data_IF_585518043913
#
_entry.id   IF_585518043913
#
_cell.length_a   1.000
_cell.length_b   1.000
_cell.length_c   1.000
_cell.angle_alpha   90.00
_cell.angle_beta   90.00
_cell.angle_gamma   90.00
#
_symmetry.space_group_name_H-M   'P 1'
#
loop_
_entity.id
_entity.type
_entity.pdbx_description
1 polymer ?
#
# COMPACT_ATOMS: atom_id res chain seq x y z
N UNK A 1 23.50 -40.85 -55.83
CA UNK A 1 22.66 -41.61 -55.41
C UNK A 1 23.17 -40.79 -53.86
N UNK A 2 22.83 -40.21 -53.19
CA UNK A 2 21.11 -40.37 -52.21
C UNK A 2 22.69 -40.93 -50.73
N UNK A 3 21.86 -40.38 -49.68
CA UNK A 3 22.39 -40.18 -48.40
C UNK A 3 22.90 -39.02 -47.64
N UNK A 4 22.59 -37.64 -47.09
CA UNK A 4 21.19 -37.63 -46.21
C UNK A 4 21.22 -37.90 -44.89
N UNK A 5 21.41 -36.89 -44.06
CA UNK A 5 21.54 -36.49 -42.85
C UNK A 5 21.74 -35.14 -42.60
N UNK A 6 20.92 -34.18 -42.25
CA UNK A 6 20.23 -33.56 -41.65
C UNK A 6 20.44 -33.29 -40.04
N UNK A 7 20.44 -31.83 -39.36
CA UNK A 7 19.92 -31.33 -38.05
C UNK A 7 19.96 -29.94 -38.43
N UNK A 8 19.01 -29.29 -38.86
CA UNK A 8 18.01 -28.39 -38.50
C UNK A 8 18.82 -27.21 -38.07
N UNK A 9 18.44 -26.09 -38.86
CA UNK A 9 18.43 -24.68 -38.71
C UNK A 9 17.28 -24.41 -38.77
N UNK A 10 16.98 -24.65 -37.50
CA UNK A 10 14.89 -24.24 -37.29
C UNK A 10 14.95 -23.75 -35.94
N UNK A 11 15.14 -22.88 -35.32
CA UNK A 11 14.45 -22.56 -34.16
C UNK A 11 14.98 -20.69 -34.16
N UNK A 12 14.32 -20.10 -34.61
CA UNK A 12 14.65 -18.59 -34.24
C UNK A 12 13.57 -18.70 -32.98
N UNK A 13 14.14 -19.63 -31.81
CA UNK A 13 13.75 -19.66 -30.74
C UNK A 13 13.96 -18.75 -29.59
N UNK A 14 13.23 -17.95 -28.82
CA UNK A 14 13.06 -17.41 -27.59
C UNK A 14 14.41 -16.49 -27.15
N UNK A 15 14.65 -15.27 -27.75
CA UNK A 15 15.16 -13.93 -26.65
C UNK A 15 16.43 -13.96 -25.48
N UNK A 16 17.32 -14.10 -25.43
CA UNK A 16 17.99 -14.15 -24.09
C UNK A 16 17.34 -13.27 -23.22
N UNK A 17 16.81 -13.30 -22.76
CA UNK A 17 15.57 -12.25 -21.42
C UNK A 17 16.39 -12.68 -20.04
N UNK A 18 17.82 -12.98 -19.80
CA UNK A 18 18.30 -13.26 -18.55
C UNK A 18 19.15 -12.67 -18.45
N UNK A 19 19.54 -11.62 -19.19
CA UNK A 19 20.49 -10.35 -19.17
C UNK A 19 19.76 -9.25 -18.58
N UNK A 20 18.51 -8.78 -18.05
CA UNK A 20 18.57 -7.75 -17.46
C UNK A 20 18.12 -7.93 -16.10
N UNK A 21 18.84 -9.14 -15.44
CA UNK A 21 18.81 -8.95 -13.71
C UNK A 21 20.03 -8.42 -13.15
N UNK A 22 20.43 -6.98 -13.19
CA UNK A 22 21.23 -6.23 -12.50
C UNK A 22 21.18 -6.85 -11.09
N UNK A 23 22.75 -6.91 -10.42
CA UNK A 23 22.60 -6.95 -9.03
C UNK A 23 22.08 -5.43 -8.21
N UNK A 24 21.49 -5.53 -7.45
CA UNK A 24 21.28 -4.60 -6.49
C UNK A 24 22.05 -4.84 -5.17
N UNK A 25 22.57 -3.80 -4.53
CA UNK A 25 23.28 -4.25 -3.09
C UNK A 25 22.46 -3.21 -2.25
N UNK A 26 21.85 -4.19 -1.31
CA UNK A 26 20.93 -3.64 0.01
C UNK A 26 21.68 -3.23 1.15
N UNK A 27 21.71 -2.11 1.30
CA UNK A 27 23.02 -2.51 2.74
C UNK A 27 21.95 -2.08 3.86
N UNK A 28 21.39 -2.22 4.95
CA UNK A 28 20.89 -1.92 6.50
C UNK A 28 21.60 -0.73 6.95
N UNK A 29 20.73 0.13 7.49
CA UNK A 29 20.95 1.44 7.77
C UNK A 29 21.42 0.85 9.30
N UNK A 30 23.06 1.21 10.01
CA UNK A 30 23.59 1.48 11.54
C UNK A 30 22.72 1.91 12.75
N UNK A 31 21.83 3.10 11.73
CA UNK A 31 20.91 3.64 12.80
C UNK A 31 19.44 3.47 12.76
N UNK A 32 18.53 3.63 13.76
CA UNK A 32 17.04 3.51 13.64
C UNK A 32 16.55 4.46 12.61
N UNK A 33 15.29 3.56 11.75
CA UNK A 33 14.72 4.82 11.07
C UNK A 33 13.70 5.54 11.84
N UNK A 34 13.88 7.00 11.57
CA UNK A 34 12.99 7.98 12.84
C UNK A 34 11.46 7.90 11.82
N UNK A 35 10.66 7.04 12.05
CA UNK A 35 9.65 7.97 11.54
C UNK A 35 8.29 9.30 12.46
N UNK A 36 8.68 10.41 11.84
CA UNK A 36 8.13 11.22 12.08
C UNK A 36 6.78 11.54 11.78
N UNK A 37 5.35 10.80 12.03
CA UNK A 37 4.15 11.32 11.39
C UNK A 37 3.27 12.13 12.51
N UNK A 38 3.63 13.69 11.73
CA UNK A 38 2.88 15.23 12.29
C UNK A 38 2.07 15.03 11.85
N UNK A 39 0.64 14.73 12.73
CA UNK A 39 -0.91 14.94 12.13
C UNK A 39 -1.82 15.80 13.17
N UNK A 40 -2.25 17.04 13.09
CA UNK A 40 -2.99 17.89 13.18
C UNK A 40 -4.56 17.55 12.86
N UNK A 41 -5.15 17.15 14.07
CA UNK A 41 -6.40 16.42 14.16
C UNK A 41 -7.56 17.96 14.72
N UNK A 42 -8.42 18.51 14.49
CA UNK A 42 -9.00 19.56 14.36
C UNK A 42 -10.66 18.77 14.52
N UNK A 43 -10.33 17.99 15.78
CA UNK A 43 -11.95 17.88 15.70
C UNK A 43 -13.23 19.03 16.33
N UNK A 44 -14.01 19.66 15.26
CA UNK A 44 -15.01 20.60 15.63
C UNK A 44 -16.30 19.41 16.25
N UNK A 45 -16.19 19.18 17.39
CA UNK A 45 -17.51 18.19 17.98
C UNK A 45 -18.59 19.38 18.07
N UNK A 46 -19.25 19.93 16.69
CA UNK A 46 -20.57 20.53 16.55
C UNK A 46 -21.56 19.42 17.25
N UNK A 47 -21.78 20.32 18.60
CA UNK A 47 -22.79 19.75 19.38
C UNK A 47 -24.31 20.31 19.04
N UNK A 48 -24.83 20.05 17.82
CA UNK A 48 -25.97 20.40 17.44
C UNK A 48 -27.29 19.75 18.39
N UNK A 49 -27.25 20.27 19.68
CA UNK A 49 -28.14 19.57 20.53
C UNK A 49 -29.39 20.52 20.80
N UNK A 50 -30.28 20.57 20.06
CA UNK A 50 -30.99 21.80 19.30
C UNK A 50 -32.59 20.99 19.65
N UNK A 51 -32.51 19.88 20.02
CA UNK A 51 -33.94 19.21 20.04
C UNK A 51 -34.17 18.03 21.29
N UNK A 52 -33.11 16.91 20.59
CA UNK A 52 -33.35 15.69 21.22
C UNK A 52 -32.61 15.90 23.13
N UNK A 53 -31.98 17.21 23.31
CA UNK A 53 -31.64 17.61 24.67
C UNK A 53 -32.46 17.93 25.73
N UNK A 54 -33.22 18.88 24.96
CA UNK A 54 -34.53 19.60 24.92
C UNK A 54 -36.05 18.16 25.71
N UNK A 55 -35.68 17.49 25.03
CA UNK A 55 -36.56 16.35 25.63
C UNK A 55 -36.17 15.14 26.55
N UNK A 56 -34.71 15.40 26.81
CA UNK A 56 -34.25 14.14 28.04
C UNK A 56 -33.98 15.55 29.03
N UNK A 57 -34.07 16.45 28.94
CA UNK A 57 -33.68 18.15 30.20
C UNK A 57 -35.27 18.12 30.86
N UNK A 58 -36.27 17.93 30.14
CA UNK A 58 -37.44 17.80 30.63
C UNK A 58 -38.23 16.60 31.01
N UNK A 59 -37.54 15.46 30.54
CA UNK A 59 -38.09 14.10 30.76
C UNK A 59 -37.60 13.60 32.13
N UNK A 60 -36.23 14.56 32.82
CA UNK A 60 -35.42 14.15 33.82
C UNK A 60 -35.05 15.26 34.45
N UNK A 61 -36.19 15.70 35.22
CA UNK A 61 -35.37 17.16 35.65
C UNK A 61 -34.49 17.14 37.21
N UNK A 62 -34.30 16.32 37.15
CA UNK A 62 -32.60 16.19 38.30
C UNK A 62 -31.40 15.68 38.18
N UNK A 63 -31.13 15.32 36.39
CA UNK A 63 -30.08 14.53 35.82
C UNK A 63 -28.95 16.14 35.40
N UNK A 64 -29.10 17.39 35.72
CA UNK A 64 -28.76 18.00 34.82
C UNK A 64 -28.80 19.07 35.94
#
# INVERSE_FOLDING_TARGET
MKHGSSLRLGACGIAPLALLGGCVTVNAPDKPIVINLNISITQEVVYRLDNKAKAIIQDNPGIF
#
